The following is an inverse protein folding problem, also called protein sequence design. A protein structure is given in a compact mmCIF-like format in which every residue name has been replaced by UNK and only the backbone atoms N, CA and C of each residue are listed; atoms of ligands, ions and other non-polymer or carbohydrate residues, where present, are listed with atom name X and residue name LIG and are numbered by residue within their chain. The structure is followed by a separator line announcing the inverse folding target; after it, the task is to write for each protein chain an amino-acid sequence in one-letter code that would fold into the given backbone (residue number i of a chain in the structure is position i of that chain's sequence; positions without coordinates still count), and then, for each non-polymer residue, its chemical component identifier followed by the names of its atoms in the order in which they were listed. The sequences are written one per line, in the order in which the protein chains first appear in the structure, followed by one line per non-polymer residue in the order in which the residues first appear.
data_IF_991351164219
#
_entry.id   IF_991351164219
#
_cell.length_a   1.000
_cell.length_b   1.000
_cell.length_c   1.000
_cell.angle_alpha   90.00
_cell.angle_beta   90.00
_cell.angle_gamma   90.00
#
_symmetry.space_group_name_H-M   'P 1'
#
loop_
_entity.id
_entity.type
_entity.pdbx_description
1 polymer ?
#
# COMPACT_ATOMS: atom_id res chain seq x y z
N UNK A 1 41.31 -40.46 4.57
CA UNK A 1 40.35 -40.19 5.44
C UNK A 1 39.77 -38.73 5.26
N UNK A 2 38.79 -38.82 4.69
CA UNK A 2 38.32 -37.75 4.10
C UNK A 2 37.77 -36.74 4.67
N UNK A 3 38.51 -35.55 5.55
CA UNK A 3 37.62 -34.78 6.45
C UNK A 3 37.39 -33.31 5.88
N UNK A 4 36.55 -33.94 4.79
CA UNK A 4 35.76 -32.75 4.15
C UNK A 4 34.39 -33.05 3.71
N UNK A 5 33.25 -32.91 4.79
CA UNK A 5 32.37 -33.67 4.50
C UNK A 5 31.56 -33.24 5.56
N UNK A 6 32.26 -32.95 6.95
CA UNK A 6 31.56 -33.82 8.41
C UNK A 6 31.44 -32.10 8.67
N UNK A 7 31.84 -30.65 8.34
CA UNK A 7 31.38 -29.43 8.97
C UNK A 7 30.84 -28.91 7.78
N UNK A 8 29.60 -29.13 7.09
CA UNK A 8 28.65 -28.26 6.74
C UNK A 8 27.83 -28.19 7.59
N UNK A 9 27.99 -26.58 8.15
CA UNK A 9 27.04 -26.05 9.23
C UNK A 9 26.22 -25.32 8.32
N UNK A 10 25.65 -26.18 7.23
CA UNK A 10 24.15 -25.74 6.41
C UNK A 10 23.41 -26.13 7.16
N UNK A 11 22.70 -25.37 8.20
CA UNK A 11 21.70 -24.72 8.77
C UNK A 11 21.61 -23.66 9.52
N UNK A 12 21.49 -22.52 8.63
CA UNK A 12 21.19 -21.36 8.96
C UNK A 12 19.89 -21.67 10.31
N UNK A 13 20.82 -21.53 11.49
CA UNK A 13 20.53 -22.03 13.35
C UNK A 13 19.44 -20.78 13.03
N UNK A 14 17.80 -21.42 13.38
CA UNK A 14 16.74 -20.73 14.06
C UNK A 14 16.81 -19.42 13.29
N UNK A 15 16.34 -18.76 12.21
CA UNK A 15 15.43 -17.68 12.28
C UNK A 15 14.26 -18.12 12.70
N UNK A 16 13.85 -17.69 14.17
CA UNK A 16 12.66 -17.39 14.74
C UNK A 16 11.70 -16.78 14.05
N UNK A 17 10.67 -17.45 14.33
CA UNK A 17 9.03 -17.19 13.76
C UNK A 17 8.75 -16.10 14.63
N UNK A 18 9.72 -15.18 14.77
CA UNK A 18 9.25 -13.66 15.18
C UNK A 18 9.64 -12.49 13.33
N UNK A 19 8.51 -11.34 14.03
CA UNK A 19 8.57 -10.57 13.08
C UNK A 19 9.82 -10.12 12.57
N UNK A 20 10.18 -10.41 11.07
CA UNK A 20 11.54 -10.23 10.49
C UNK A 20 11.36 -8.57 10.26
N UNK A 21 12.68 -7.63 9.59
CA UNK A 21 12.65 -6.57 9.09
C UNK A 21 11.92 -6.09 7.75
N UNK A 22 11.22 -7.46 7.35
CA UNK A 22 10.41 -7.21 6.50
C UNK A 22 8.83 -6.68 6.56
N UNK A 23 8.31 -7.71 7.72
CA UNK A 23 6.98 -7.57 9.08
C UNK A 23 7.12 -6.01 9.40
N UNK A 24 8.40 -6.00 9.94
CA UNK A 24 8.81 -3.88 10.24
C UNK A 24 8.64 -3.38 9.26
N UNK A 25 8.84 -2.85 7.86
CA UNK A 25 9.13 -2.35 6.75
C UNK A 25 7.25 -2.47 6.22
N UNK A 26 6.72 -3.36 6.09
CA UNK A 26 5.63 -3.25 5.32
C UNK A 26 4.46 -2.84 6.74
N UNK A 27 4.56 -2.95 8.18
CA UNK A 27 4.35 -2.08 8.64
C UNK A 27 4.07 -0.87 8.90
N UNK A 28 4.99 -0.05 8.49
CA UNK A 28 5.81 1.43 8.13
C UNK A 28 4.76 1.62 6.79
N UNK A 29 4.86 1.09 5.73
CA UNK A 29 4.31 1.34 4.99
C UNK A 29 2.96 1.39 5.01
N UNK A 30 2.45 0.72 5.79
CA UNK A 30 0.86 0.67 5.95
C UNK A 30 0.51 1.78 6.98
N UNK A 31 1.41 2.07 7.77
CA UNK A 31 1.00 3.50 8.56
C UNK A 31 0.83 4.77 7.64
N UNK A 32 2.34 4.79 6.43
CA UNK A 32 2.01 5.49 5.74
C UNK A 32 0.62 6.00 4.60
N UNK A 33 0.65 4.70 4.25
CA UNK A 33 -0.96 4.31 3.28
C UNK A 33 -2.08 5.09 3.95
N UNK A 34 -2.09 4.62 5.20
CA UNK A 34 -3.06 5.07 6.19
C UNK A 34 -3.25 6.10 6.03
N UNK A 35 -2.34 7.31 6.39
CA UNK A 35 -2.29 8.85 6.53
C UNK A 35 -2.53 9.43 5.37
N UNK A 36 -1.85 8.33 3.71
CA UNK A 36 -2.41 9.14 3.07
C UNK A 36 -3.61 9.15 2.55
N UNK A 37 -4.30 8.35 3.07
CA UNK A 37 -5.86 7.78 2.73
C UNK A 37 -6.54 9.12 3.47
N UNK A 38 -6.39 9.55 4.59
CA UNK A 38 -7.01 10.44 5.80
C UNK A 38 -6.65 11.79 4.91
N UNK A 39 -5.26 11.92 3.84
CA UNK A 39 -5.07 13.28 3.77
C UNK A 39 -6.11 13.95 2.59
N UNK A 40 -6.41 12.65 1.73
CA UNK A 40 -7.37 12.48 0.39
C UNK A 40 -8.52 12.67 0.87
N UNK A 41 -9.12 12.23 1.92
CA UNK A 41 -10.55 12.35 2.44
C UNK A 41 -10.64 13.73 3.02
N UNK A 42 -9.53 14.46 3.21
CA UNK A 42 -10.17 15.26 3.97
C UNK A 42 -9.69 16.95 2.67
N UNK A 43 -9.12 16.35 1.55
CA UNK A 43 -9.59 17.51 0.70
C UNK A 43 -10.79 16.99 0.09
N UNK A 44 -10.99 15.61 -0.31
CA UNK A 44 -12.37 15.45 -0.84
C UNK A 44 -13.61 16.10 -0.03
N UNK A 45 -13.21 15.98 1.21
CA UNK A 45 -14.79 16.86 1.70
C UNK A 45 -14.75 18.20 1.22
N UNK A 46 -13.75 18.69 1.01
CA UNK A 46 -13.57 20.14 0.06
C UNK A 46 -14.34 20.66 -0.65
N UNK A 47 -14.04 19.80 -1.43
CA UNK A 47 -14.39 19.81 -3.24
C UNK A 47 -15.77 18.51 -3.63
N UNK A 48 -15.82 17.91 -2.54
CA UNK A 48 -17.08 16.99 -2.89
C UNK A 48 -18.60 17.93 -2.33
N UNK A 49 -19.31 17.59 -3.61
CA UNK A 49 -20.43 17.72 -3.20
C UNK A 49 -20.68 17.60 -1.94
N UNK A 50 -22.02 18.56 -1.31
CA UNK A 50 -22.38 18.32 0.01
C UNK A 50 -21.26 18.08 1.30
N UNK A 51 -20.10 18.30 0.94
CA UNK A 51 -18.75 18.43 1.66
C UNK A 51 -18.84 16.56 2.11
N UNK A 52 -19.39 15.71 1.37
CA UNK A 52 -19.11 14.21 1.06
C UNK A 52 -18.03 13.64 0.37
N UNK A 53 -16.75 13.31 0.98
CA UNK A 53 -15.81 13.01 -0.11
C UNK A 53 -15.90 12.26 -1.43
N UNK A 54 -17.07 11.13 -1.06
CA UNK A 54 -17.62 9.69 -1.68
C UNK A 54 -18.55 10.17 -3.02
N UNK A 55 -19.42 11.56 -3.04
CA UNK A 55 -20.09 12.05 -3.53
C UNK A 55 -19.25 12.15 -5.05
N UNK A 56 -20.20 12.03 -6.33
CA UNK A 56 -19.96 12.32 -7.55
C UNK A 56 -20.08 13.97 -7.85
N UNK A 57 -19.10 14.55 -8.23
CA UNK A 57 -19.68 15.66 -8.80
C UNK A 57 -20.88 15.60 -9.94
N UNK A 58 -22.39 16.84 -10.25
CA UNK A 58 -22.97 16.76 -10.96
C UNK A 58 -22.37 17.35 -12.05
N UNK A 59 -22.28 16.27 -12.95
CA UNK A 59 -22.04 16.95 -14.32
C UNK A 59 -23.41 17.55 -14.65
N UNK A 60 -22.49 19.14 -15.36
CA UNK A 60 -23.71 19.84 -16.26
C UNK A 60 -24.01 19.34 -17.09
N UNK A 61 -25.41 18.84 -17.34
CA UNK A 61 -26.22 18.38 -18.83
C UNK A 61 -24.69 19.14 -20.34
N UNK A 62 -24.69 18.13 -20.58
CA UNK A 62 -23.88 18.28 -21.93
C UNK A 62 -22.56 19.12 -22.11
N UNK A 63 -21.10 18.90 -21.60
CA UNK A 63 -20.17 19.36 -22.17
C UNK A 63 -19.00 18.49 -22.44
N UNK A 64 -19.54 17.13 -21.62
CA UNK A 64 -17.89 16.33 -21.90
C UNK A 64 -17.95 15.24 -22.45
N UNK A 65 -17.85 15.33 -23.80
CA UNK A 65 -17.98 14.45 -24.66
C UNK A 65 -16.45 13.60 -24.36
N UNK A 66 -15.97 12.67 -23.55
CA UNK A 66 -15.27 11.57 -23.83
C UNK A 66 -14.72 11.21 -24.95
N UNK A 67 -14.20 11.63 -26.06
CA UNK A 67 -14.15 10.78 -27.65
C UNK A 67 -12.98 9.61 -26.72
N UNK A 68 -14.01 8.71 -26.87
CA UNK A 68 -13.33 7.39 -26.91
C UNK A 68 -12.32 6.93 -28.22
N UNK A 69 -11.16 6.43 -27.60
CA UNK A 69 -9.77 6.36 -28.25
C UNK A 69 -9.89 4.94 -28.37
N UNK A 70 -10.53 4.23 -29.93
CA UNK A 70 -10.14 3.73 -30.80
C UNK A 70 -9.24 2.90 -30.14
#
# INVERSE_FOLDING_TARGET
MSQIGMQMPGTRVRRGGGPDIYAGLAFVAVAFLATACVLVYQAGTKIGKDGSPFAIQDAPPAKLSLKAAN
#
